data_IF_445453444187
#
_entry.id   IF_445453444187
#
_cell.length_a   1.000
_cell.length_b   1.000
_cell.length_c   1.000
_cell.angle_alpha   90.00
_cell.angle_beta   90.00
_cell.angle_gamma   90.00
#
_symmetry.space_group_name_H-M   'P 1'
#
loop_
_entity.id
_entity.type
_entity.pdbx_description
1 polymer ?
#
# COMPACT_ATOMS: atom_id res chain seq x y z
N UNK A 1 -10.77 13.84 0.99
CA UNK A 1 -9.54 13.11 0.34
C UNK A 1 -10.20 11.91 0.48
N UNK A 2 -9.54 10.94 0.17
CA UNK A 2 -9.89 9.46 -0.61
C UNK A 2 -8.31 8.53 -0.10
N UNK A 3 -8.54 7.43 0.78
CA UNK A 3 -7.71 6.77 0.94
C UNK A 3 -8.30 5.47 -0.06
N UNK A 4 -7.59 4.74 -1.32
CA UNK A 4 -7.99 3.63 -2.03
C UNK A 4 -7.39 2.32 -1.25
N UNK A 5 -7.64 1.34 -1.32
CA UNK A 5 -7.31 0.09 -0.91
C UNK A 5 -5.80 -0.43 -1.58
N UNK A 6 -6.18 0.12 -2.34
CA UNK A 6 -4.47 -0.62 -3.94
C UNK A 6 -4.32 0.36 -4.56
N UNK A 7 -3.13 0.61 -5.23
CA UNK A 7 -2.74 1.49 -6.17
C UNK A 7 -3.23 1.60 -7.15
N UNK A 8 -3.99 0.16 -7.49
CA UNK A 8 -4.35 -0.24 -8.89
C UNK A 8 -5.76 1.12 -9.08
N UNK A 9 -6.90 0.71 -7.79
CA UNK A 9 -8.02 1.24 -7.56
C UNK A 9 -7.47 2.99 -7.35
N UNK A 10 -6.64 3.61 -6.92
CA UNK A 10 -6.35 4.49 -6.32
C UNK A 10 -6.01 5.48 -8.60
N UNK A 11 -5.15 4.38 -9.28
CA UNK A 11 -5.01 4.97 -10.55
C UNK A 11 -6.49 5.31 -11.27
N UNK A 12 -7.43 3.84 -11.25
CA UNK A 12 -8.57 4.30 -11.66
C UNK A 12 -9.44 5.42 -11.62
N UNK A 13 -9.73 5.74 -10.23
CA UNK A 13 -10.06 6.89 -9.67
C UNK A 13 -9.51 8.07 -9.57
N UNK A 14 -8.18 8.50 -9.67
CA UNK A 14 -7.19 9.12 -10.62
C UNK A 14 -7.65 9.73 -11.82
N UNK A 15 -7.69 8.55 -12.99
CA UNK A 15 -8.20 8.89 -14.17
C UNK A 15 -9.63 9.04 -14.02
N UNK A 16 -10.74 8.72 -13.55
CA UNK A 16 -12.17 9.32 -13.41
C UNK A 16 -12.28 10.73 -13.17
N UNK A 17 -11.43 10.91 -12.01
CA UNK A 17 -11.55 12.10 -11.39
C UNK A 17 -10.82 13.18 -12.22
N UNK A 18 -9.95 12.90 -13.22
CA UNK A 18 -9.37 13.44 -13.95
C UNK A 18 -10.09 13.90 -15.60
N UNK A 19 -10.74 13.19 -15.88
CA UNK A 19 -11.82 13.17 -16.73
C UNK A 19 -12.68 14.11 -16.19
N UNK A 20 -13.33 14.02 -15.39
CA UNK A 20 -14.16 14.80 -15.02
C UNK A 20 -13.25 16.57 -14.19
N UNK A 21 -12.62 16.58 -14.91
CA UNK A 21 -11.98 17.71 -14.33
C UNK A 21 -11.49 18.31 -12.87
N UNK A 22 -11.36 17.08 -12.01
CA UNK A 22 -10.73 17.05 -10.57
C UNK A 22 -9.61 17.34 -10.59
N UNK A 23 -8.99 18.23 -9.85
CA UNK A 23 -8.13 18.42 -9.85
C UNK A 23 -7.23 17.89 -8.35
N UNK A 24 -6.19 16.55 -8.71
CA UNK A 24 -5.36 16.47 -7.51
C UNK A 24 -4.29 16.90 -7.51
N UNK A 25 -3.68 17.53 -6.21
CA UNK A 25 -4.16 17.03 -4.99
C UNK A 25 -4.84 18.64 -4.32
N UNK A 26 -5.36 19.12 -5.48
CA UNK A 26 -5.84 20.16 -5.13
C UNK A 26 -7.73 20.55 -4.71
N UNK A 27 -8.61 19.27 -5.15
CA UNK A 27 -9.70 19.56 -4.64
C UNK A 27 -9.24 18.45 -4.06
N UNK A 28 -8.93 17.26 -4.46
CA UNK A 28 -8.88 15.98 -3.26
C UNK A 28 -7.53 15.68 -3.63
N UNK A 29 -7.12 15.23 -2.28
CA UNK A 29 -5.99 14.79 -1.86
C UNK A 29 -6.25 12.83 -2.16
N UNK A 30 -5.24 11.93 -2.63
CA UNK A 30 -5.80 10.54 -3.35
C UNK A 30 -4.33 9.71 -2.51
N UNK A 31 -4.60 9.01 -1.85
CA UNK A 31 -3.56 7.86 -1.09
C UNK A 31 -3.83 6.50 -1.75
N UNK A 32 -2.85 5.78 -2.36
CA UNK A 32 -2.62 4.27 -2.29
C UNK A 32 -2.29 3.79 -1.41
N UNK A 33 -2.24 2.08 -1.71
CA UNK A 33 -1.61 1.20 -1.22
C UNK A 33 -0.99 -0.01 -1.67
N UNK A 34 -0.06 -0.32 -1.84
CA UNK A 34 1.26 -1.09 -1.91
C UNK A 34 2.53 -0.89 -2.63
N UNK A 35 2.72 0.69 -3.38
CA UNK A 35 3.89 1.15 -3.95
C UNK A 35 4.50 0.47 -5.06
N UNK A 36 3.29 0.00 -6.14
CA UNK A 36 3.24 -0.57 -7.06
C UNK A 36 4.18 0.28 -7.90
N UNK A 37 5.27 -0.61 -8.97
CA UNK A 37 6.25 0.64 -9.80
C UNK A 37 5.72 2.03 -10.16
N UNK A 38 4.30 1.42 -10.70
CA UNK A 38 3.68 2.62 -11.79
C UNK A 38 3.13 3.61 -10.97
N UNK A 39 3.10 3.92 -9.48
CA UNK A 39 2.97 4.55 -8.74
C UNK A 39 3.82 5.80 -8.62
N UNK A 40 5.08 6.07 -8.94
CA UNK A 40 5.78 6.95 -9.11
C UNK A 40 5.41 7.96 -10.43
N UNK A 41 4.97 6.96 -11.79
CA UNK A 41 4.94 7.38 -13.07
C UNK A 41 3.35 7.66 -13.60
N UNK A 42 2.35 7.77 -12.17
CA UNK A 42 1.21 8.17 -12.48
C UNK A 42 1.05 9.55 -13.17
N UNK A 43 -0.23 10.19 -13.89
CA UNK A 43 -0.14 11.41 -14.07
C UNK A 43 -0.06 12.10 -12.95
N UNK A 44 -0.22 12.40 -12.04
CA UNK A 44 -0.21 12.58 -10.53
C UNK A 44 0.75 11.59 -9.66
N UNK A 45 2.24 12.07 -9.25
CA UNK A 45 2.46 10.85 -9.06
C UNK A 45 2.26 10.39 -7.59
N UNK A 46 1.64 9.07 -7.24
CA UNK A 46 0.61 8.95 -6.12
C UNK A 46 1.45 9.01 -4.93
N UNK A 47 1.25 8.94 -3.54
CA UNK A 47 1.13 8.85 -2.44
C UNK A 47 0.71 7.45 -2.38
N UNK A 48 1.41 6.69 -1.48
CA UNK A 48 1.42 5.52 -1.73
C UNK A 48 1.45 4.90 0.01
N UNK A 49 1.14 3.54 0.94
CA UNK A 49 1.18 2.93 1.28
C UNK A 49 2.52 1.69 0.92
N UNK A 50 3.88 1.73 1.27
CA UNK A 50 4.40 0.52 0.86
C UNK A 50 4.44 -0.71 2.07
N UNK A 51 3.94 -1.55 1.06
CA UNK A 51 4.19 -2.65 2.22
C UNK A 51 5.44 -3.51 1.73
N UNK A 52 6.22 -4.46 2.88
CA UNK A 52 6.91 -4.74 2.75
C UNK A 52 6.95 -6.23 2.70
N UNK A 53 6.63 -6.66 1.21
CA UNK A 53 5.87 -7.94 0.48
C UNK A 53 7.32 -9.24 0.41
N UNK A 54 8.08 -8.81 0.77
CA UNK A 54 9.19 -9.87 0.92
C UNK A 54 10.10 -10.02 2.10
N UNK A 55 9.44 -9.43 3.32
CA UNK A 55 10.02 -9.73 4.57
C UNK A 55 8.53 -10.19 5.17
N UNK A 56 7.31 -9.82 5.24
CA UNK A 56 6.19 -10.38 4.66
C UNK A 56 6.09 -11.88 4.55
N UNK A 57 6.36 -12.06 3.61
CA UNK A 57 6.58 -13.99 2.65
C UNK A 57 7.67 -14.26 3.06
N UNK A 58 8.93 -13.89 3.87
CA UNK A 58 10.14 -14.38 4.80
C UNK A 58 9.33 -14.84 6.08
N UNK A 59 8.72 -13.64 6.68
CA UNK A 59 7.94 -14.00 7.82
C UNK A 59 6.94 -15.46 7.98
N UNK A 60 6.48 -14.88 7.11
CA UNK A 60 5.16 -16.06 6.81
C UNK A 60 5.54 -17.73 6.55
N UNK A 61 6.81 -17.66 5.81
CA UNK A 61 7.05 -18.96 5.86
C UNK A 61 8.29 -19.61 7.11
N UNK A 62 8.97 -18.35 7.88
CA UNK A 62 9.58 -18.89 8.98
C UNK A 62 8.84 -19.37 10.11
N UNK A 63 7.38 -18.23 10.07
CA UNK A 63 6.21 -19.16 11.35
C UNK A 63 6.11 -20.31 10.53
N UNK A 64 5.90 -20.98 9.58
CA UNK A 64 5.37 -22.23 9.17
C UNK A 64 6.34 -23.36 9.18
N UNK A 65 7.90 -22.72 9.04
CA UNK A 65 8.81 -24.30 9.15
C UNK A 65 8.90 -24.29 10.45
N UNK A 66 8.38 -23.37 11.40
CA UNK A 66 8.81 -23.55 13.30
C UNK A 66 7.33 -24.22 13.45
N UNK A 67 6.21 -24.44 12.92
CA UNK A 67 5.41 -25.05 12.90
C UNK A 67 5.52 -26.14 12.71
N UNK A 68 6.19 -26.67 11.80
CA UNK A 68 6.53 -28.24 11.19
C UNK A 68 7.63 -29.07 12.34
N UNK A 69 8.34 -28.49 12.82
CA UNK A 69 9.50 -28.58 13.41
C UNK A 69 9.53 -28.63 15.20
N UNK A 70 8.33 -28.23 15.72
CA UNK A 70 8.11 -28.29 16.81
C UNK A 70 7.24 -29.12 17.74
N UNK A 71 6.19 -30.30 16.32
CA UNK A 71 5.14 -31.11 16.96
C UNK A 71 4.51 -30.64 18.28
N UNK A 72 4.52 -29.88 18.80
CA UNK A 72 3.67 -29.35 19.77
C UNK A 72 2.32 -28.40 19.33
N UNK A 73 1.23 -27.94 19.94
CA UNK A 73 0.21 -27.00 19.97
C UNK A 73 0.76 -25.43 19.88
N UNK A 74 0.84 -25.28 18.75
CA UNK A 74 1.29 -23.96 18.17
C UNK A 74 0.56 -22.71 18.39
N UNK A 75 1.04 -21.46 19.64
CA UNK A 75 0.21 -20.76 19.54
C UNK A 75 0.63 -20.00 18.50
N UNK A 76 -0.85 -19.86 17.96
CA UNK A 76 -0.98 -18.08 16.48
C UNK A 76 -0.03 -16.88 17.32
N UNK A 77 0.77 -16.61 16.82
CA UNK A 77 1.69 -15.46 16.60
C UNK A 77 1.24 -14.78 15.60
N UNK A 78 1.28 -13.63 16.20
CA UNK A 78 1.29 -12.38 14.75
C UNK A 78 2.38 -11.75 15.34
N UNK A 79 2.60 -11.21 14.05
CA UNK A 79 3.84 -10.80 14.02
C UNK A 79 3.68 -9.20 12.84
N UNK A 80 3.74 -7.88 13.77
CA UNK A 80 3.54 -6.77 13.08
C UNK A 80 4.54 -6.41 11.94
N UNK A 81 4.44 -6.50 10.74
CA UNK A 81 5.68 -6.06 9.95
C UNK A 81 5.49 -4.79 9.57
N UNK A 82 6.64 -3.35 9.77
CA UNK A 82 6.78 -2.00 10.07
C UNK A 82 5.90 -1.62 8.40
N UNK A 83 5.39 -0.68 8.01
CA UNK A 83 4.89 -0.12 6.75
C UNK A 83 5.22 1.17 6.46
N UNK A 84 5.66 1.61 5.38
CA UNK A 84 6.26 3.34 4.83
C UNK A 84 5.33 3.83 4.43
N UNK A 85 4.77 4.96 4.99
CA UNK A 85 4.19 5.98 3.51
C UNK A 85 5.08 6.76 2.99
N UNK A 86 4.71 6.13 1.68
CA UNK A 86 5.45 6.77 0.24
C UNK A 86 4.92 7.78 -0.16
N UNK A 87 5.44 9.20 0.45
CA UNK A 87 4.61 10.67 0.40
C UNK A 87 5.39 10.99 -1.39
N UNK A 88 4.34 11.69 -1.94
CA UNK A 88 4.53 11.95 -3.75
C UNK A 88 3.79 13.10 -4.02
N UNK A 89 2.97 13.36 -4.93
CA UNK A 89 2.30 14.68 -5.17
C UNK A 89 0.77 14.24 -5.23
N UNK A 90 0.15 13.68 -5.30
CA UNK A 90 -1.64 13.46 -5.01
C UNK A 90 -2.15 14.21 -4.06
N UNK A 91 -0.93 13.92 -2.73
CA UNK A 91 -1.64 14.28 -0.87
C UNK A 91 -1.03 15.62 -0.44
N UNK A 92 -1.80 16.40 -0.37
CA UNK A 92 -1.38 17.45 0.56
C UNK A 92 -0.96 16.90 2.05
N UNK A 93 0.19 18.01 2.14
CA UNK A 93 0.70 17.84 4.14
C UNK A 93 -0.28 18.70 4.50
N UNK A 94 -1.35 18.30 5.10
CA UNK A 94 -2.12 19.30 6.15
C UNK A 94 -0.57 19.78 7.61
#
# INVERSE_FOLDING_TARGET
>A
AVFAYSDLVAIGLMQALMEEGVKIPEDISLVGYDDIEFSAYTKVPLTTVRIPKRELGREAVQLLLKRFGSGACFKARAKKVPVELVVRKSARRG
#
